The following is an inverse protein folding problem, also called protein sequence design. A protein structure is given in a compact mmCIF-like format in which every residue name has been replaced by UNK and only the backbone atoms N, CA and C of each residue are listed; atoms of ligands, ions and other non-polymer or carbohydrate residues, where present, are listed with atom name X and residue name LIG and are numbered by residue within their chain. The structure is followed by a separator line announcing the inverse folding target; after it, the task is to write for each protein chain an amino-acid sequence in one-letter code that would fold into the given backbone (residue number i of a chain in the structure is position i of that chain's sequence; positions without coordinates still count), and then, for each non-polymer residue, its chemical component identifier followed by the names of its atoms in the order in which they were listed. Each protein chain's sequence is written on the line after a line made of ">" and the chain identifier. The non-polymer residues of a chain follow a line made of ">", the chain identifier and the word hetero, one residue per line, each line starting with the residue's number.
data_IF_979306595851
#
_entry.id   IF_979306595851
#
_cell.length_a   1.000
_cell.length_b   1.000
_cell.length_c   1.000
_cell.angle_alpha   90.00
_cell.angle_beta   90.00
_cell.angle_gamma   90.00
#
_symmetry.space_group_name_H-M   'P 1'
#
loop_
_entity.id
_entity.type
_entity.pdbx_description
1 polymer ?
#
# COMPACT_ATOMS: atom_id res chain seq x y z
N UNK A 1 17.03 2.29 -10.48
CA UNK A 1 16.24 2.68 -9.75
C UNK A 1 15.10 1.82 -9.64
N UNK A 2 14.30 1.43 -8.54
CA UNK A 2 13.60 0.89 -7.81
C UNK A 2 12.59 1.42 -7.48
N UNK A 3 11.38 0.53 -7.05
CA UNK A 3 10.06 1.73 -6.31
C UNK A 3 8.74 0.48 -6.19
N UNK A 4 8.61 1.03 -5.40
CA UNK A 4 6.94 0.27 -4.30
C UNK A 4 6.23 1.56 -4.80
N UNK A 5 4.70 0.50 -5.55
CA UNK A 5 3.58 1.78 -5.95
C UNK A 5 2.66 0.71 -4.42
N UNK A 6 1.99 1.57 -4.17
CA UNK A 6 0.83 0.59 -3.04
C UNK A 6 -0.54 1.45 -3.11
N UNK A 7 -1.50 0.87 -3.54
CA UNK A 7 -2.60 1.40 -3.54
C UNK A 7 -4.01 0.61 -2.84
N UNK A 8 -4.89 1.06 -1.73
CA UNK A 8 -5.76 0.43 -1.10
C UNK A 8 -6.65 0.84 -1.82
N UNK A 9 -7.80 -0.06 -2.35
CA UNK A 9 -9.19 0.06 -2.69
C UNK A 9 -10.36 -0.13 -1.96
N UNK A 10 -11.33 0.44 -1.30
CA UNK A 10 -12.89 -0.02 -1.11
C UNK A 10 -13.67 -0.48 -2.00
N UNK A 11 -14.59 -1.21 -1.67
CA UNK A 11 -16.05 -1.61 -2.49
C UNK A 11 -17.00 -0.40 -2.10
N UNK A 12 -17.36 0.43 -3.11
CA UNK A 12 -18.40 0.69 -3.44
C UNK A 12 -19.50 0.13 -3.52
N UNK A 13 -21.09 0.59 -2.65
CA UNK A 13 -21.88 0.07 -2.73
C UNK A 13 -22.29 -0.29 -4.87
N UNK A 14 -21.81 0.37 -5.59
CA UNK A 14 -21.76 -0.12 -7.12
C UNK A 14 -21.39 -1.20 -7.49
N UNK A 15 -20.63 -1.91 -6.40
CA UNK A 15 -19.74 -3.02 -6.65
C UNK A 15 -18.69 -3.00 -7.15
N UNK A 16 -17.81 -1.55 -7.70
CA UNK A 16 -16.35 -0.99 -7.93
C UNK A 16 -15.75 -1.07 -7.05
N UNK A 17 -14.47 -1.01 -6.80
CA UNK A 17 -13.25 -1.30 -6.44
C UNK A 17 -12.85 0.99 -6.28
N UNK A 18 -12.72 1.41 -5.77
CA UNK A 18 -12.53 2.83 -5.40
C UNK A 18 -11.18 2.97 -4.92
N UNK A 19 -10.09 3.30 -5.44
CA UNK A 19 -8.80 4.27 -4.88
C UNK A 19 -9.53 4.32 -3.34
N UNK A 20 -8.98 4.46 -2.26
CA UNK A 20 -8.73 5.13 -0.43
C UNK A 20 -8.43 6.43 -0.77
N UNK A 21 -8.65 7.48 0.15
CA UNK A 21 -8.10 9.01 -0.58
C UNK A 21 -7.08 8.77 0.79
N UNK A 22 -5.84 9.18 -0.10
CA UNK A 22 -4.75 9.31 0.25
C UNK A 22 -4.52 10.51 0.90
N UNK A 23 -4.06 11.72 2.29
CA UNK A 23 -4.07 12.63 2.79
C UNK A 23 -1.88 12.55 2.25
N UNK A 24 -1.63 13.43 1.79
CA UNK A 24 -0.38 13.77 1.78
C UNK A 24 0.46 14.93 2.55
N UNK A 25 -0.51 15.94 3.74
CA UNK A 25 -0.41 16.76 3.80
C UNK A 25 1.19 16.64 5.21
N UNK A 26 1.62 15.86 4.93
CA UNK A 26 2.80 15.56 6.25
C UNK A 26 4.51 15.44 5.14
N UNK A 27 4.13 15.82 4.26
CA UNK A 27 5.29 16.46 3.68
C UNK A 27 6.43 15.30 3.03
N UNK A 28 6.58 14.46 3.26
CA UNK A 28 7.32 13.36 2.84
C UNK A 28 6.14 12.22 1.74
N UNK A 29 7.72 12.41 0.49
CA UNK A 29 6.81 11.70 -0.72
C UNK A 29 6.42 9.70 -0.22
N UNK A 30 5.54 9.83 -1.18
CA UNK A 30 5.45 8.21 -0.68
C UNK A 30 5.11 7.61 0.70
N UNK A 31 4.85 8.26 1.45
CA UNK A 31 4.44 8.70 3.19
C UNK A 31 3.10 8.87 3.17
N UNK A 32 2.32 8.76 2.09
CA UNK A 32 0.94 9.18 2.70
C UNK A 32 0.30 8.71 3.79
N UNK A 33 -0.95 9.28 4.48
CA UNK A 33 -1.89 8.89 5.13
C UNK A 33 -3.27 8.09 4.57
N UNK A 34 -3.32 6.86 4.58
CA UNK A 34 -4.78 6.66 3.96
C UNK A 34 -5.63 6.44 4.76
N UNK A 35 -7.45 7.20 3.90
CA UNK A 35 -8.14 7.28 5.15
C UNK A 35 -8.93 6.56 4.61
N UNK A 36 -9.85 5.41 5.34
CA UNK A 36 -10.20 4.02 5.44
C UNK A 36 -11.63 4.00 6.11
N UNK A 37 -12.42 3.30 5.86
CA UNK A 37 -14.35 3.57 6.45
C UNK A 37 -14.03 1.92 6.95
N UNK A 38 -14.56 2.22 8.53
CA UNK A 38 -14.78 0.81 9.24
C UNK A 38 -16.01 -0.18 8.48
N UNK A 39 -15.08 -1.88 8.13
CA UNK A 39 -16.10 -3.21 7.84
C UNK A 39 -16.48 -2.83 6.40
N UNK A 40 -15.48 -2.20 5.22
CA UNK A 40 -15.32 -2.23 4.02
C UNK A 40 -14.69 -2.79 3.80
N UNK A 41 -15.09 -3.52 2.59
CA UNK A 41 -14.00 -4.96 1.58
C UNK A 41 -12.86 -4.09 1.27
N UNK A 42 -11.68 -4.72 1.04
CA UNK A 42 -10.43 -3.98 0.86
C UNK A 42 -9.74 -4.78 -0.46
N UNK A 43 -9.21 -3.90 -1.60
CA UNK A 43 -8.04 -4.89 -1.98
C UNK A 43 -6.90 -3.75 -1.90
N UNK A 44 -5.36 -4.38 -1.94
CA UNK A 44 -4.78 -3.88 -1.88
C UNK A 44 -3.48 -4.41 -3.89
N UNK A 45 -3.51 -3.09 -4.21
CA UNK A 45 -2.76 -3.18 -5.38
C UNK A 45 -1.48 -2.78 -4.99
N UNK A 46 -0.57 -3.61 -5.38
CA UNK A 46 1.22 -3.42 -5.16
C UNK A 46 1.87 -3.53 -6.80
N UNK A 47 2.61 -2.45 -6.91
CA UNK A 47 3.12 -2.59 -8.36
C UNK A 47 4.77 -1.99 -7.99
N UNK A 48 5.38 -3.35 -8.49
CA UNK A 48 6.88 -2.96 -8.39
C UNK A 48 7.61 -2.24 -9.97
N UNK A 49 8.36 -1.86 -9.87
CA UNK A 49 8.83 -1.01 -10.82
C UNK A 49 10.36 -1.33 -10.50
N UNK A 50 10.87 -1.97 -11.61
CA UNK A 50 12.13 -1.78 -11.68
C UNK A 50 13.14 -1.11 -13.07
N UNK A 51 14.18 -0.65 -13.21
CA UNK A 51 14.60 -0.45 -14.18
C UNK A 51 15.30 -1.06 -14.78
N UNK A 52 15.48 -1.82 -15.79
CA UNK A 52 16.21 -2.78 -16.68
C UNK A 52 17.54 -2.89 -16.05
N UNK A 53 18.23 -3.53 -15.02
CA UNK A 53 19.87 -4.01 -15.32
C UNK A 53 19.79 -5.27 -16.10
N UNK A 54 20.59 -5.76 -15.89
CA UNK A 54 21.07 -7.22 -16.57
C UNK A 54 20.74 -8.57 -15.99
N UNK A 55 20.30 -8.26 -14.50
CA UNK A 55 20.47 -9.38 -13.47
C UNK A 55 19.08 -9.32 -12.91
N UNK A 56 18.23 -8.54 -12.86
CA UNK A 56 17.23 -8.80 -12.23
C UNK A 56 15.80 -9.91 -12.71
N UNK A 57 15.36 -11.06 -13.23
CA UNK A 57 14.93 -11.41 -13.74
C UNK A 57 13.57 -12.39 -12.75
N UNK A 58 12.33 -11.42 -13.04
CA UNK A 58 11.25 -11.59 -11.95
C UNK A 58 10.47 -12.85 -12.72
N UNK A 59 10.21 -14.12 -11.55
CA UNK A 59 9.56 -15.51 -11.74
C UNK A 59 8.19 -15.00 -11.15
N UNK A 60 7.46 -15.32 -9.99
CA UNK A 60 6.50 -14.70 -9.25
C UNK A 60 6.64 -13.78 -7.69
N UNK A 61 5.26 -13.77 -7.35
CA UNK A 61 5.12 -13.25 -6.11
C UNK A 61 4.56 -14.24 -5.09
N UNK A 62 5.35 -14.68 -4.54
CA UNK A 62 5.15 -15.67 -3.30
C UNK A 62 3.99 -15.65 -2.28
N UNK A 63 4.02 -14.51 -1.97
CA UNK A 63 3.06 -14.21 -1.33
C UNK A 63 3.00 -12.98 -0.43
N UNK A 64 2.09 -11.98 -0.35
CA UNK A 64 2.22 -10.79 0.19
C UNK A 64 2.02 -10.71 2.10
N UNK A 65 2.62 -10.49 3.43
CA UNK A 65 2.35 -10.92 4.33
C UNK A 65 1.96 -9.17 5.14
N UNK A 66 1.31 -9.02 6.15
CA UNK A 66 0.67 -7.63 6.66
C UNK A 66 0.85 -7.80 8.05
N UNK A 67 1.42 -6.94 8.81
CA UNK A 67 1.38 -7.52 10.37
C UNK A 67 2.21 -5.97 11.17
N UNK A 68 2.74 -5.95 12.05
CA UNK A 68 3.39 -5.19 12.31
C UNK A 68 2.15 -3.73 12.92
N UNK A 69 1.09 -4.27 13.58
CA UNK A 69 -0.17 -3.25 13.96
C UNK A 69 0.28 -2.40 14.96
N UNK A 70 0.55 -0.92 14.89
CA UNK A 70 0.70 -0.18 15.64
C UNK A 70 0.03 1.33 15.55
N UNK A 71 0.25 2.31 16.92
CA UNK A 71 -0.34 3.31 16.92
C UNK A 71 0.93 4.65 16.69
N UNK A 72 2.22 3.71 17.17
CA UNK A 72 3.35 4.95 16.86
C UNK A 72 4.14 4.86 15.99
N UNK A 73 5.01 5.80 14.82
CA UNK A 73 5.62 5.55 13.61
C UNK A 73 6.77 4.13 14.05
N UNK A 74 7.54 3.96 14.99
CA UNK A 74 8.33 3.39 15.90
C UNK A 74 7.90 1.55 15.79
N UNK A 75 8.71 1.26 15.50
CA UNK A 75 8.34 -0.52 14.97
C UNK A 75 9.57 -1.01 16.45
N UNK A 76 8.24 -1.51 17.26
CA UNK A 76 8.29 -2.36 18.53
C UNK A 76 8.75 -4.03 18.53
N UNK A 77 9.98 -3.89 18.23
CA UNK A 77 10.38 -5.58 18.35
C UNK A 77 9.78 -6.68 19.15
N UNK A 78 9.57 -6.48 19.81
CA UNK A 78 8.49 -6.67 21.17
C UNK A 78 7.72 -7.61 21.31
N UNK A 79 6.49 -7.01 20.11
CA UNK A 79 5.20 -6.77 19.97
C UNK A 79 4.99 -8.44 19.18
N UNK A 80 4.50 -9.20 19.60
CA UNK A 80 4.14 -10.22 18.80
C UNK A 80 2.87 -10.46 17.86
N UNK A 81 3.03 -9.27 17.25
CA UNK A 81 1.72 -9.36 15.82
C UNK A 81 1.61 -10.36 15.30
N UNK A 82 0.23 -10.85 15.28
CA UNK A 82 -0.21 -11.72 14.71
C UNK A 82 0.35 -11.06 13.10
N UNK A 83 0.92 -11.90 12.11
CA UNK A 83 0.94 -11.87 10.85
C UNK A 83 0.75 -12.35 9.70
N UNK A 84 -0.04 -11.83 9.05
CA UNK A 84 -1.01 -12.59 8.25
C UNK A 84 -0.38 -12.83 6.50
N UNK A 85 -0.37 -13.98 5.75
CA UNK A 85 -0.19 -14.00 4.83
C UNK A 85 -1.98 -13.60 3.78
N UNK A 86 -1.88 -12.95 2.86
CA UNK A 86 -2.79 -12.19 2.40
C UNK A 86 -2.98 -12.95 0.55
N UNK A 87 -4.28 -13.41 0.79
CA UNK A 87 -4.88 -14.53 -0.44
C UNK A 87 -4.58 -13.18 -1.84
N UNK A 88 -3.32 -13.75 -2.88
CA UNK A 88 -3.10 -12.84 -3.87
C UNK A 88 -4.66 -13.43 -5.19
N UNK A 89 -5.12 -12.60 -5.24
CA UNK A 89 -6.57 -12.60 -6.52
C UNK A 89 -5.86 -12.25 -8.21
N UNK A 90 -4.62 -11.78 -8.27
CA UNK A 90 -4.59 -11.44 -9.68
C UNK A 90 -3.02 -11.19 -9.54
N UNK A 91 -2.22 -11.52 -10.58
CA UNK A 91 -1.03 -10.80 -10.63
C UNK A 91 -0.51 -10.53 -12.21
N UNK A 92 0.04 -10.04 -12.36
CA UNK A 92 0.53 -9.43 -13.91
C UNK A 92 1.44 -8.72 -13.70
N UNK A 93 2.47 -9.26 -15.01
CA UNK A 93 3.84 -9.06 -15.41
C UNK A 93 3.45 -7.64 -16.51
N UNK A 94 3.47 -6.64 -16.33
CA UNK A 94 3.30 -5.36 -17.34
C UNK A 94 5.06 -4.88 -18.25
N UNK A 95 5.14 -5.80 -19.03
CA UNK A 95 6.06 -4.69 -19.69
C UNK A 95 5.87 -3.78 -20.24
N UNK A 96 6.81 -2.11 -20.10
CA UNK A 96 6.48 -1.40 -20.92
C UNK A 96 6.73 -0.92 -22.08
N UNK A 97 5.83 -0.43 -22.52
CA UNK A 97 6.05 -0.12 -24.57
C UNK A 97 7.28 0.31 -24.90
N UNK A 98 7.61 0.01 -25.84
CA UNK A 98 8.63 0.14 -26.25
C UNK A 98 10.00 1.30 -26.10
N UNK A 99 9.25 2.48 -25.44
CA UNK A 99 10.97 3.33 -24.97
C UNK A 99 10.56 3.55 -23.85
N UNK A 100 10.71 2.72 -22.51
CA UNK A 100 10.70 2.79 -21.26
C UNK A 100 11.88 1.76 -21.14
N UNK A 101 12.76 1.87 -20.32
CA UNK A 101 13.60 0.90 -19.88
C UNK A 101 13.22 0.29 -18.42
N UNK A 102 11.74 0.46 -17.98
CA UNK A 102 11.52 -0.28 -17.49
C UNK A 102 10.32 -1.18 -16.79
N UNK A 103 9.99 -1.88 -16.08
CA UNK A 103 9.78 -3.09 -16.03
C UNK A 103 8.68 -3.15 -14.68
N UNK A 104 7.40 -3.41 -14.93
CA UNK A 104 6.07 -3.41 -13.92
C UNK A 104 5.38 -4.30 -13.58
N UNK A 105 5.40 -4.77 -12.45
CA UNK A 105 4.67 -6.16 -11.66
C UNK A 105 3.83 -5.78 -11.03
N UNK A 106 2.92 -5.85 -11.41
CA UNK A 106 0.99 -5.85 -10.43
C UNK A 106 0.54 -6.88 -9.97
N UNK A 107 0.46 -6.93 -8.52
CA UNK A 107 -0.49 -8.13 -7.98
C UNK A 107 -1.16 -7.55 -7.40
N UNK A 108 -2.33 -8.14 -7.07
CA UNK A 108 -3.72 -7.55 -6.36
C UNK A 108 -3.74 -8.68 -4.75
N UNK A 109 -3.89 -8.21 -3.78
CA UNK A 109 -4.64 -8.91 -2.61
C UNK A 109 -5.87 -8.71 -2.60
N UNK A 110 -6.78 -9.45 -1.74
CA UNK A 110 -7.69 -9.35 -0.56
C UNK A 110 -7.21 -9.04 0.78
N UNK A 111 -7.61 -7.95 1.51
CA UNK A 111 -7.33 -7.54 3.00
C UNK A 111 -8.90 -7.32 3.20
N UNK A 112 -8.41 -8.13 4.58
CA UNK A 112 -9.71 -7.80 5.62
C UNK A 112 -8.94 -7.29 6.73
N UNK A 113 -9.07 -6.11 7.19
CA UNK A 113 -8.68 -5.72 8.50
C UNK A 113 -9.23 -6.29 9.85
N UNK A 114 -10.17 -7.01 10.05
CA UNK A 114 -11.06 -7.96 10.92
C UNK A 114 -10.37 -9.07 11.63
N UNK A 115 -9.24 -9.81 10.54
CA UNK A 115 -8.46 -10.60 10.51
C UNK A 115 -7.34 -10.54 11.27
N UNK A 116 -6.52 -9.70 11.38
CA UNK A 116 -5.38 -9.39 12.43
C UNK A 116 -6.12 -9.12 14.14
N UNK A 117 -7.25 -9.10 14.31
CA UNK A 117 -7.66 -9.59 16.14
C UNK A 117 -7.43 -8.26 16.46
N UNK A 118 -6.89 -7.02 15.85
CA UNK A 118 -5.93 -5.60 16.46
C UNK A 118 -7.19 -5.01 16.90
N UNK A 119 -7.33 -4.46 18.19
CA UNK A 119 -8.39 -3.26 18.55
C UNK A 119 -8.06 -2.43 17.64
N UNK A 120 -7.21 -2.02 17.10
CA UNK A 120 -6.22 -0.62 16.77
C UNK A 120 -7.57 -1.15 15.15
N UNK A 121 -7.54 -1.69 14.45
CA UNK A 121 -7.67 -2.28 13.30
C UNK A 121 -9.70 -2.21 12.92
N UNK A 122 -10.05 -2.44 14.48
CA UNK A 122 -11.54 -2.72 14.84
C UNK A 122 -12.59 -1.50 15.18
N UNK A 123 -11.83 -0.50 15.26
CA UNK A 123 -12.48 0.60 15.72
C UNK A 123 -12.40 1.85 14.98
N UNK A 124 -12.72 2.99 14.94
CA UNK A 124 -12.62 4.02 14.35
C UNK A 124 -11.42 4.50 15.36
N UNK A 125 -10.59 5.35 14.66
CA UNK A 125 -9.57 5.57 14.61
C UNK A 125 -9.85 7.41 15.96
N UNK A 126 -9.21 7.41 17.19
CA UNK A 126 -9.34 8.53 17.74
C UNK A 126 -9.03 10.02 16.77
N UNK A 127 -9.31 11.09 16.96
CA UNK A 127 -8.95 12.33 16.65
C UNK A 127 -7.28 12.36 16.40
N UNK A 128 -6.61 12.47 16.04
CA UNK A 128 -5.36 13.23 16.04
C UNK A 128 -4.03 11.60 15.85
N UNK A 129 -4.79 10.54 16.25
CA UNK A 129 -4.30 8.92 15.97
C UNK A 129 -4.12 8.92 14.97
N UNK A 130 -3.06 7.81 14.45
CA UNK A 130 -2.52 7.15 13.39
C UNK A 130 -2.75 5.91 13.83
N UNK A 131 -2.70 4.89 12.49
CA UNK A 131 -2.15 3.58 12.47
C UNK A 131 -1.32 3.01 11.60
N UNK A 132 -0.49 2.71 11.70
CA UNK A 132 0.81 1.86 10.81
C UNK A 132 0.66 0.22 10.83
N UNK A 133 1.17 -0.50 9.56
CA UNK A 133 1.08 -1.33 9.49
C UNK A 133 2.58 -1.87 8.58
N UNK A 134 3.04 -2.56 8.92
CA UNK A 134 3.86 -3.28 8.20
C UNK A 134 3.88 -4.23 6.91
N UNK A 135 3.81 -3.75 5.58
CA UNK A 135 3.66 -5.43 4.67
C UNK A 135 4.97 -5.36 3.78
N UNK A 136 5.20 -6.71 3.95
CA UNK A 136 6.42 -7.27 3.10
C UNK A 136 6.19 -7.91 1.96
N UNK A 137 6.30 -7.77 0.64
CA UNK A 137 5.85 -9.02 -0.35
C UNK A 137 7.71 -9.48 -0.26
N UNK A 138 7.32 -11.06 -0.35
CA UNK A 138 8.21 -11.86 -0.85
C UNK A 138 8.32 -12.52 -2.51
N UNK A 139 9.35 -12.81 -2.85
CA UNK A 139 9.17 -12.21 -4.24
C UNK A 139 10.10 -13.82 -4.76
N UNK A 140 10.08 -14.12 -5.96
CA UNK A 140 10.57 -15.00 -6.41
C UNK A 140 11.77 -14.77 -7.47
N UNK A 141 12.63 -14.43 -7.91
CA UNK A 141 13.57 -14.20 -8.93
C UNK A 141 13.87 -15.29 -9.42
N UNK A 142 14.62 -15.15 -10.92
CA UNK A 142 15.15 -16.42 -10.95
C UNK A 142 16.52 -16.56 -10.66
N UNK A 143 17.22 -17.78 -10.94
CA UNK A 143 18.49 -17.82 -10.35
C UNK A 143 18.91 -17.52 -9.21
N UNK A 144 17.75 -17.54 -8.28
CA UNK A 144 17.62 -17.23 -6.71
C UNK A 144 17.20 -18.03 -5.72
N UNK A 145 18.17 -18.75 -4.83
CA UNK A 145 17.60 -19.48 -4.10
C UNK A 145 16.84 -19.60 -3.09
N UNK A 146 16.55 -17.95 -2.37
CA UNK A 146 16.18 -16.87 -1.28
C UNK A 146 14.99 -16.43 -2.08
N UNK A 147 13.69 -16.10 -1.37
CA UNK A 147 13.06 -15.04 -2.18
C UNK A 147 13.65 -13.65 -1.54
N UNK A 148 13.60 -12.90 -2.50
CA UNK A 148 13.38 -11.13 -2.40
C UNK A 148 12.07 -10.86 -1.38
N UNK A 149 12.86 -9.98 -0.19
CA UNK A 149 12.04 -9.57 0.67
C UNK A 149 11.42 -7.82 0.26
N UNK A 150 10.41 -7.18 0.01
CA UNK A 150 10.48 -5.76 0.10
C UNK A 150 9.44 -5.45 1.13
N UNK A 151 9.87 -4.21 1.68
CA UNK A 151 8.82 -4.14 2.94
C UNK A 151 8.73 -2.73 3.10
N UNK A 152 7.60 -2.76 3.31
CA UNK A 152 6.79 -0.87 3.17
C UNK A 152 5.93 -1.09 4.52
N UNK A 153 6.22 0.16 4.95
CA UNK A 153 4.98 0.65 6.30
C UNK A 153 4.24 1.38 5.25
N UNK A 154 2.93 1.72 5.72
CA UNK A 154 1.90 2.27 5.72
C UNK A 154 1.13 3.21 6.42
N UNK A 155 0.50 4.19 6.52
CA UNK A 155 -0.10 4.65 7.68
C UNK A 155 -1.37 5.05 7.40
N UNK A 156 -2.40 4.74 8.59
CA UNK A 156 -3.55 4.64 7.75
C UNK A 156 -4.60 5.49 8.97
N UNK A 157 -5.93 5.63 9.04
CA UNK A 157 -6.75 6.29 9.79
C UNK A 157 -8.49 5.64 9.22
N UNK A 158 -8.88 5.16 10.32
CA UNK A 158 -10.31 4.46 10.00
C UNK A 158 -11.54 5.59 10.66
N UNK A 159 -12.10 5.60 9.67
CA UNK A 159 -13.36 6.41 9.98
C UNK A 159 -14.81 5.42 10.16
N UNK A 160 -15.41 5.79 10.79
CA UNK A 160 -16.82 5.12 10.53
C UNK A 160 -17.82 4.86 9.15
N UNK A 161 -18.29 4.01 8.89
CA UNK A 161 -18.75 3.74 7.79
C UNK A 161 -19.44 5.08 6.65
N UNK A 162 -19.69 5.35 7.37
CA UNK A 162 -20.78 6.57 6.36
C UNK A 162 -20.39 7.76 6.62
N UNK A 163 -19.22 8.53 6.91
CA UNK A 163 -17.99 9.62 6.78
C UNK A 163 -18.01 9.61 5.26
N UNK A 164 -18.55 10.55 4.70
CA UNK A 164 -17.91 11.28 3.28
C UNK A 164 -16.12 11.93 3.47
N UNK A 165 -15.70 10.89 2.93
CA UNK A 165 -14.15 11.33 3.12
C UNK A 165 -13.81 12.07 1.89
N UNK A 166 -14.09 13.09 1.37
CA UNK A 166 -13.00 14.32 0.30
C UNK A 166 -12.02 14.09 0.64
N UNK A 167 -11.03 14.42 -0.96
CA UNK A 167 -9.93 14.52 -1.07
C UNK A 167 -9.89 15.46 -0.72
N UNK A 168 -8.54 15.85 0.17
CA UNK A 168 -7.99 17.19 0.56
C UNK A 168 -7.68 17.57 -0.98
N UNK A 169 -8.23 19.45 -0.84
CA UNK A 169 -8.08 19.87 -2.07
C UNK A 169 -6.63 20.55 -2.09
N UNK A 170 -6.50 19.79 -3.08
CA UNK A 170 -4.76 19.90 -2.99
C UNK A 170 -4.82 21.76 -3.62
N UNK A 171 -4.03 22.79 -3.18
CA UNK A 171 -3.68 23.66 -3.26
C UNK A 171 -3.01 23.53 -4.55
N UNK A 172 -3.17 24.05 -5.88
CA UNK A 172 -2.24 24.18 -6.91
C UNK A 172 -1.60 25.38 -6.76
N UNK A 173 -0.03 25.01 -6.21
CA UNK A 173 1.06 25.72 -5.97
C UNK A 173 0.94 26.69 -7.60
N UNK A 174 0.54 28.11 -7.67
CA UNK A 174 1.10 28.99 -8.85
C UNK A 174 2.34 29.09 -9.00
N UNK A 175 2.73 28.25 -9.72
CA UNK A 175 4.10 28.56 -10.72
C UNK A 175 3.91 29.15 -11.83
N UNK A 176 3.47 30.68 -10.97
CA UNK A 176 3.58 31.95 -12.03
C UNK A 176 4.58 32.62 -11.63
N UNK A 177 5.46 32.35 -12.78
CA UNK A 177 7.01 33.46 -12.71
C UNK A 177 7.77 33.06 -13.74
N UNK A 178 7.30 33.39 -15.27
CA UNK A 178 7.52 35.14 -15.53
C UNK A 178 8.98 35.06 -16.09
N UNK A 179 9.24 35.05 -17.12
CA UNK A 179 10.17 34.91 -18.51
C UNK A 179 10.73 36.58 -18.06
N UNK A 180 11.49 37.19 -17.73
CA UNK A 180 12.91 38.05 -18.22
C UNK A 180 13.86 37.59 -18.80
#
# INVERSE_FOLDING_TARGET
>A
SSGLGLRISELEPTGEYIPAVVDHSGGLPCHGTYLLHQGIQRRITVTLIHEKGCELHWKDVRELVVGRIRNKPEVDDTAADAVLSLNIISAKNMKSSHNSNRTFYRFEVVWDSSLHNSLLLNRVTPCGEKIYMTLSAYLELDHCIQPAIITKDICMVFYSRDVKISPPRSLRSLFGSGYS
#
